data_IF_634469993070
#
_entry.id   IF_634469993070
#
_cell.length_a   1.000
_cell.length_b   1.000
_cell.length_c   1.000
_cell.angle_alpha   90.00
_cell.angle_beta   90.00
_cell.angle_gamma   90.00
#
_symmetry.space_group_name_H-M   'P 1'
#
loop_
_entity.id
_entity.type
_entity.pdbx_description
1 polymer ?
#
# COMPACT_ATOMS: atom_id res chain seq x y z
N UNK A 1 11.36 -7.20 -6.49
CA UNK A 1 11.55 -7.48 -4.75
C UNK A 1 10.95 -8.68 -4.35
N UNK A 2 10.79 -9.33 -3.31
CA UNK A 2 9.84 -10.30 -2.72
C UNK A 2 9.37 -9.87 -1.45
N UNK A 3 8.26 -10.59 -0.88
CA UNK A 3 8.32 -10.78 0.60
C UNK A 3 8.81 -11.52 1.47
N UNK A 4 9.73 -12.00 2.29
CA UNK A 4 10.25 -12.85 3.15
C UNK A 4 9.05 -13.53 3.98
N UNK A 5 8.48 -14.75 4.12
CA UNK A 5 7.96 -15.19 5.18
C UNK A 5 8.70 -15.45 5.71
N UNK A 6 7.82 -15.28 7.11
CA UNK A 6 8.74 -15.01 8.30
C UNK A 6 8.18 -16.39 9.07
N UNK A 7 8.63 -17.22 9.99
CA UNK A 7 8.34 -18.42 11.28
C UNK A 7 7.63 -17.65 12.29
N UNK A 8 7.39 -16.24 12.26
CA UNK A 8 7.13 -15.77 13.89
C UNK A 8 5.47 -16.39 13.97
N UNK A 9 5.98 -17.13 15.80
CA UNK A 9 4.75 -17.20 16.17
C UNK A 9 4.16 -16.29 17.19
N UNK A 10 2.56 -16.70 16.34
CA UNK A 10 1.84 -15.92 17.42
C UNK A 10 0.74 -16.64 17.98
N UNK A 11 0.36 -16.35 18.98
CA UNK A 11 -0.49 -16.37 20.12
C UNK A 11 -2.24 -16.48 19.38
N UNK A 12 -3.10 -16.18 19.47
CA UNK A 12 -4.23 -16.07 19.50
C UNK A 12 -4.47 -15.16 18.58
N UNK A 13 -4.93 -15.20 16.93
CA UNK A 13 -5.01 -13.91 15.87
C UNK A 13 -6.78 -13.84 15.49
N UNK A 14 -7.03 -13.38 15.16
CA UNK A 14 -8.64 -13.18 14.78
C UNK A 14 -8.69 -12.75 13.23
N UNK A 15 -9.26 -13.16 12.73
CA UNK A 15 -9.57 -13.43 11.02
C UNK A 15 -10.11 -11.85 10.83
N UNK A 16 -9.32 -10.90 9.98
CA UNK A 16 -9.84 -9.47 9.48
C UNK A 16 -11.24 -9.84 8.66
N UNK A 17 -12.28 -9.21 8.56
CA UNK A 17 -13.35 -8.90 7.43
C UNK A 17 -13.39 -8.50 6.96
N UNK A 18 -12.73 -7.26 6.09
CA UNK A 18 -12.38 -6.50 5.29
C UNK A 18 -11.41 -5.79 5.28
N UNK A 19 -10.76 -5.58 3.90
CA UNK A 19 -9.11 -4.72 3.72
C UNK A 19 -10.11 -3.65 2.92
N UNK A 20 -9.75 -2.61 3.67
CA UNK A 20 -9.95 -1.14 3.16
C UNK A 20 -8.79 -0.16 2.85
N UNK A 21 -7.68 -0.51 3.41
CA UNK A 21 -6.88 0.24 4.00
C UNK A 21 -5.71 -0.02 4.00
N UNK A 22 -4.63 0.99 3.74
CA UNK A 22 -2.96 0.53 4.61
C UNK A 22 -2.66 1.52 5.44
N UNK A 23 -2.03 1.51 6.02
CA UNK A 23 -1.60 1.96 7.16
C UNK A 23 -0.24 2.31 7.16
N UNK A 24 0.86 3.50 7.13
CA UNK A 24 1.90 3.46 7.02
C UNK A 24 3.10 3.76 8.06
N UNK A 25 3.64 3.16 8.81
CA UNK A 25 4.13 3.04 10.25
C UNK A 25 5.68 3.32 9.85
N UNK A 26 5.83 4.34 10.72
CA UNK A 26 7.69 4.02 11.10
C UNK A 26 7.93 3.49 12.52
N UNK A 27 8.86 2.80 12.88
CA UNK A 27 9.37 2.09 14.35
C UNK A 27 9.69 3.18 15.20
N UNK A 28 9.64 4.51 15.13
CA UNK A 28 10.00 5.87 15.57
C UNK A 28 11.78 5.27 16.36
N UNK A 29 12.38 4.28 16.28
CA UNK A 29 13.63 3.81 16.29
C UNK A 29 14.78 3.47 15.83
N UNK A 30 15.43 2.29 16.02
CA UNK A 30 16.36 1.37 15.50
C UNK A 30 16.22 1.22 13.85
N UNK A 31 17.04 1.93 13.41
CA UNK A 31 17.29 1.53 11.59
C UNK A 31 17.21 0.02 11.57
N UNK A 32 18.12 -1.01 12.29
CA UNK A 32 18.36 -2.19 11.51
C UNK A 32 17.30 -3.01 12.69
N UNK A 33 16.35 -2.39 13.23
CA UNK A 33 15.13 -3.24 13.86
C UNK A 33 15.09 -4.39 12.61
N UNK A 34 14.69 -5.43 13.20
CA UNK A 34 13.96 -6.53 11.96
C UNK A 34 12.54 -6.73 12.55
N UNK A 35 11.43 -7.39 11.27
CA UNK A 35 10.52 -8.06 12.08
C UNK A 35 10.37 -9.11 13.71
N UNK A 36 11.45 -9.66 13.40
CA UNK A 36 11.94 -10.37 15.03
C UNK A 36 11.63 -9.77 16.25
N UNK A 37 12.95 -8.43 16.11
CA UNK A 37 13.31 -7.79 17.26
C UNK A 37 11.26 -6.84 17.56
N UNK A 38 10.57 -6.04 16.41
CA UNK A 38 9.46 -5.67 16.56
C UNK A 38 8.68 -6.81 17.58
N UNK A 39 8.50 -8.20 17.20
CA UNK A 39 7.67 -9.09 17.41
C UNK A 39 8.05 -9.57 18.99
N UNK A 40 9.39 -9.34 19.36
CA UNK A 40 9.73 -10.15 20.69
C UNK A 40 9.53 -8.99 21.48
N UNK A 41 9.60 -7.77 21.05
CA UNK A 41 9.23 -5.96 21.73
C UNK A 41 7.60 -6.46 22.20
N UNK A 42 6.68 -6.75 21.25
CA UNK A 42 5.41 -6.77 21.35
C UNK A 42 4.86 -7.79 21.93
N UNK A 43 5.53 -9.05 22.60
CA UNK A 43 5.32 -10.23 22.88
C UNK A 43 5.78 -9.78 24.34
N UNK A 44 6.45 -9.01 24.83
CA UNK A 44 6.94 -8.14 25.85
C UNK A 44 6.23 -7.37 26.83
N UNK A 45 5.75 -6.62 25.74
CA UNK A 45 4.24 -5.58 25.65
C UNK A 45 3.07 -5.95 26.04
N UNK A 46 3.16 -7.78 26.35
CA UNK A 46 1.90 -8.25 26.65
C UNK A 46 1.00 -8.53 25.51
N UNK A 47 1.88 -8.23 23.94
CA UNK A 47 0.58 -8.54 22.88
C UNK A 47 0.43 -9.62 22.16
N UNK A 48 0.22 -10.29 21.49
CA UNK A 48 -0.08 -11.58 20.60
C UNK A 48 1.31 -11.38 19.44
N UNK A 49 2.25 -10.49 19.40
CA UNK A 49 3.38 -10.29 18.55
C UNK A 49 2.81 -9.47 17.64
N UNK A 50 3.76 -9.21 16.83
CA UNK A 50 4.23 -8.30 15.60
C UNK A 50 2.83 -7.66 14.84
N UNK A 51 2.96 -6.02 15.12
CA UNK A 51 1.17 -5.39 15.34
C UNK A 51 0.84 -5.37 13.77
N UNK A 52 1.62 -5.43 12.92
CA UNK A 52 2.38 -4.89 11.66
C UNK A 52 2.09 -6.54 10.55
N UNK A 53 1.70 -6.01 9.48
CA UNK A 53 1.21 -7.10 8.32
C UNK A 53 2.78 -7.46 7.47
N UNK A 54 3.64 -6.68 7.22
CA UNK A 54 4.55 -6.43 6.71
C UNK A 54 5.37 -4.90 7.27
N UNK A 55 6.90 -5.29 7.23
CA UNK A 55 8.14 -4.48 7.79
C UNK A 55 8.83 -4.45 7.12
N UNK A 56 9.44 -3.01 6.63
CA UNK A 56 10.77 -2.83 5.41
C UNK A 56 11.58 -2.62 5.94
N UNK A 57 12.88 -3.56 6.13
CA UNK A 57 14.02 -2.88 7.03
C UNK A 57 14.97 -1.71 6.24
N UNK A 58 15.81 -0.90 6.69
CA UNK A 58 16.50 -0.13 6.25
C UNK A 58 16.95 -0.29 5.05
N UNK A 59 17.42 -1.59 4.67
CA UNK A 59 17.71 -1.73 3.78
C UNK A 59 16.92 -2.36 1.85
N UNK A 60 15.88 -2.10 2.33
CA UNK A 60 14.80 -2.82 1.48
C UNK A 60 14.04 -3.84 2.01
N UNK A 61 14.81 -4.64 2.54
CA UNK A 61 14.01 -6.05 3.05
C UNK A 61 12.80 -5.78 3.03
N UNK A 62 11.70 -6.44 2.97
CA UNK A 62 10.40 -7.11 2.92
C UNK A 62 10.35 -8.21 4.00
N UNK A 63 9.87 -8.18 5.07
CA UNK A 63 9.57 -9.38 5.82
C UNK A 63 7.87 -9.08 6.24
N UNK A 64 7.30 -10.12 6.27
CA UNK A 64 6.01 -10.72 6.80
C UNK A 64 6.27 -10.64 8.84
N UNK A 65 5.21 -9.83 8.87
CA UNK A 65 4.79 -9.80 10.18
C UNK A 65 3.66 -10.75 10.28
N UNK A 66 2.94 -10.20 11.03
CA UNK A 66 1.03 -10.56 10.77
C UNK A 66 0.69 -11.40 9.72
N UNK A 67 0.05 -12.28 9.87
CA UNK A 67 -0.05 -12.55 9.01
C UNK A 67 -1.21 -11.95 8.42
N UNK A 68 -1.40 -11.66 6.97
CA UNK A 68 -2.11 -10.61 6.30
C UNK A 68 -3.58 -10.72 6.36
N UNK A 69 -4.36 -11.92 6.73
CA UNK A 69 -5.93 -12.06 6.69
C UNK A 69 -6.18 -11.65 8.10
N UNK A 70 -5.09 -11.68 9.36
CA UNK A 70 -5.55 -11.21 10.48
C UNK A 70 -5.86 -10.13 10.96
N UNK A 71 -6.57 -9.47 12.30
CA UNK A 71 -6.91 -8.42 12.29
C UNK A 71 -5.27 -8.06 12.65
N UNK A 72 -5.20 -6.36 12.63
CA UNK A 72 -3.86 -5.58 12.56
C UNK A 72 -3.56 -6.14 14.48
N UNK A 73 -2.44 -4.88 14.84
CA UNK A 73 -2.43 -4.40 16.21
C UNK A 73 -1.72 -3.44 16.17
N UNK A 74 -1.86 -2.43 15.09
CA UNK A 74 -0.83 -1.05 14.66
C UNK A 74 -1.96 0.26 14.71
N UNK A 75 -2.95 0.39 14.54
CA UNK A 75 -3.59 1.73 14.97
C UNK A 75 -5.36 1.46 15.33
N UNK A 76 -5.44 1.86 16.57
CA UNK A 76 -6.75 1.68 17.33
C UNK A 76 -7.63 1.70 16.55
N UNK A 77 -7.76 2.56 15.99
CA UNK A 77 -9.02 3.10 15.14
C UNK A 77 -9.43 2.56 13.90
N UNK A 78 -8.55 1.92 13.13
CA UNK A 78 -8.50 1.15 12.05
C UNK A 78 -8.18 -0.62 12.06
N UNK A 79 -7.59 -1.10 12.98
CA UNK A 79 -7.04 -2.52 12.81
C UNK A 79 -8.00 -3.57 12.53
N UNK A 80 -9.17 -3.61 12.07
CA UNK A 80 -10.12 -4.74 11.86
C UNK A 80 -9.88 -4.51 10.71
N UNK A 81 -9.53 -2.98 9.80
CA UNK A 81 -10.26 -3.08 8.51
C UNK A 81 -9.09 -2.80 7.84
N UNK A 82 -7.74 -2.45 8.31
CA UNK A 82 -6.53 -2.31 7.52
C UNK A 82 -5.30 -3.23 8.05
N UNK A 83 -4.25 -3.16 6.87
CA UNK A 83 -2.82 -3.51 6.34
C UNK A 83 -2.29 -2.38 7.21
N UNK A 84 -1.48 -2.94 7.64
CA UNK A 84 0.14 -2.12 8.53
C UNK A 84 0.89 -2.16 7.86
N UNK A 85 1.61 -1.52 7.75
CA UNK A 85 3.18 -1.62 6.68
C UNK A 85 4.13 -0.57 8.00
N UNK A 86 5.02 -1.40 8.27
CA UNK A 86 6.13 -0.46 9.34
C UNK A 86 7.53 -0.17 8.55
N UNK A 87 8.12 0.73 8.50
CA UNK A 87 9.10 1.01 8.40
C UNK A 87 10.34 1.14 9.32
N UNK A 88 11.93 0.74 9.41
CA UNK A 88 12.50 0.74 10.01
C UNK A 88 12.98 2.06 10.19
N UNK A 89 13.43 3.05 11.12
CA UNK A 89 13.05 4.14 11.19
C UNK A 89 12.79 5.11 12.25
N UNK A 90 13.08 6.33 12.22
CA UNK A 90 12.58 7.45 12.94
C UNK A 90 12.26 8.52 11.96
N UNK A 91 11.42 8.66 11.37
CA UNK A 91 11.44 9.92 10.71
C UNK A 91 10.79 10.77 10.50
N UNK A 92 10.63 11.10 12.24
CA UNK A 92 10.69 12.76 12.85
C UNK A 92 12.06 13.31 12.57
N UNK A 93 13.22 12.75 12.74
CA UNK A 93 14.74 13.02 12.43
C UNK A 93 15.36 12.84 11.31
N UNK A 94 15.06 11.71 10.40
CA UNK A 94 16.04 11.60 9.05
C UNK A 94 14.91 10.63 7.81
N UNK A 95 15.06 11.36 6.66
CA UNK A 95 14.52 10.70 5.85
C UNK A 95 14.09 9.02 5.65
N UNK A 96 13.35 8.50 4.81
CA UNK A 96 13.64 6.89 4.69
C UNK A 96 14.92 6.92 3.43
N UNK A 97 15.56 5.76 3.92
CA UNK A 97 16.38 5.26 2.70
C UNK A 97 15.55 4.74 1.53
N UNK A 98 16.08 5.50 0.34
CA UNK A 98 15.43 5.15 -0.89
C UNK A 98 15.24 4.46 -1.41
N UNK A 99 16.04 2.73 -0.98
CA UNK A 99 15.60 1.29 -1.32
C UNK A 99 14.71 0.68 -0.39
N UNK A 100 14.34 1.85 0.58
CA UNK A 100 12.37 1.62 1.48
C UNK A 100 11.70 1.72 1.39
N UNK A 101 11.59 3.62 0.35
CA UNK A 101 10.85 4.19 -0.69
C UNK A 101 10.11 3.11 -1.95
N UNK A 102 11.30 2.58 -2.45
CA UNK A 102 11.19 1.61 -3.45
C UNK A 102 10.33 0.57 -3.39
N UNK A 103 10.81 -0.23 -1.94
CA UNK A 103 10.48 -1.63 -1.38
C UNK A 103 8.86 -1.12 -1.03
N UNK A 104 8.28 -0.07 -0.38
CA UNK A 104 7.02 0.32 -0.24
C UNK A 104 6.43 0.40 -1.48
N UNK A 105 6.22 0.98 -2.46
CA UNK A 105 6.12 1.36 -3.98
C UNK A 105 5.76 -0.17 -4.67
N UNK A 106 7.14 -1.16 -4.48
CA UNK A 106 6.49 -2.18 -4.60
C UNK A 106 5.68 -2.68 -3.91
N UNK A 107 5.84 -3.30 -3.01
CA UNK A 107 4.73 -4.25 -2.02
C UNK A 107 3.39 -3.58 -2.24
N UNK A 108 2.82 -2.40 -2.39
CA UNK A 108 2.05 -1.66 -2.60
C UNK A 108 1.32 -1.80 -4.41
N UNK A 109 2.26 -1.34 -4.96
CA UNK A 109 1.73 -1.75 -6.27
C UNK A 109 1.53 -3.38 -6.80
N UNK A 110 2.56 -3.91 -6.94
CA UNK A 110 2.88 -5.09 -7.22
C UNK A 110 2.20 -6.33 -6.33
N UNK A 111 1.76 -6.00 -5.25
CA UNK A 111 1.50 -7.25 -4.56
C UNK A 111 -0.11 -7.04 -3.53
N UNK A 112 -0.09 -5.49 -3.21
CA UNK A 112 -1.30 -5.33 -2.46
C UNK A 112 -2.40 -4.85 -3.68
N UNK A 113 -2.22 -4.04 -4.43
CA UNK A 113 -2.68 -3.63 -5.29
C UNK A 113 -4.08 -4.80 -6.22
N UNK A 114 -2.90 -5.50 -7.08
CA UNK A 114 -3.48 -6.96 -7.11
C UNK A 114 -4.59 -7.60 -6.25
N UNK A 115 -4.44 -7.77 -5.02
CA UNK A 115 -5.27 -8.40 -4.17
C UNK A 115 -6.53 -7.32 -3.65
N UNK A 116 -6.05 -6.02 -3.67
CA UNK A 116 -7.33 -5.32 -3.06
C UNK A 116 -6.72 -3.75 -3.90
N UNK A 117 -7.32 -3.41 -5.20
CA UNK A 117 -7.37 -2.69 -6.50
C UNK A 117 -7.52 -1.63 -5.37
N UNK A 118 -9.01 -1.36 -4.91
CA UNK A 118 -9.60 0.03 -4.20
C UNK A 118 -8.93 0.20 -2.63
N UNK A 119 -8.14 -0.16 -2.61
CA UNK A 119 -7.31 -0.17 -0.84
C UNK A 119 -6.86 1.80 -0.81
N UNK A 120 -7.06 1.79 -0.05
CA UNK A 120 -6.65 3.10 0.17
C UNK A 120 -5.37 3.58 0.79
N UNK A 121 -4.80 4.40 0.78
CA UNK A 121 -3.09 4.13 1.51
C UNK A 121 -3.31 6.05 2.74
N UNK A 122 -2.77 5.15 3.58
CA UNK A 122 -3.05 6.16 4.76
C UNK A 122 -1.73 6.07 5.62
N UNK A 123 -1.28 7.55 6.54
CA UNK A 123 -0.36 7.59 7.33
C UNK A 123 -1.03 7.06 8.78
N UNK A 124 0.13 7.00 9.75
CA UNK A 124 -1.09 6.77 11.30
C UNK A 124 -1.55 7.81 11.43
N UNK A 125 -0.75 9.34 11.51
CA UNK A 125 -1.35 10.55 11.90
C UNK A 125 -2.77 10.70 10.71
N UNK A 126 -3.25 9.74 10.13
CA UNK A 126 -4.11 10.29 9.60
C UNK A 126 -5.56 9.19 10.28
N UNK A 127 -5.03 8.55 10.85
CA UNK A 127 -6.57 7.52 11.41
C UNK A 127 -6.50 8.00 13.16
N UNK A 128 -5.25 8.06 13.98
CA UNK A 128 -4.90 8.33 15.11
C UNK A 128 -4.25 9.33 15.52
N UNK A 129 -4.02 9.87 16.81
CA UNK A 129 -3.23 11.30 17.03
C UNK A 129 -1.61 10.68 17.65
N UNK A 130 -0.94 10.81 16.47
CA UNK A 130 0.56 10.31 16.42
C UNK A 130 1.41 11.25 15.58
N UNK A 131 2.46 10.90 15.71
CA UNK A 131 3.56 11.79 15.32
C UNK A 131 3.90 10.94 13.66
N UNK A 132 3.49 9.50 14.02
CA UNK A 132 4.12 8.37 12.59
C UNK A 132 2.73 8.80 11.36
N UNK A 133 3.68 8.39 10.66
CA UNK A 133 5.41 7.89 10.08
C UNK A 133 5.95 8.89 10.50
N UNK A 134 5.83 10.05 10.75
CA UNK A 134 7.16 10.91 10.76
C UNK A 134 7.41 11.98 9.60
N UNK A 135 6.98 13.27 10.03
CA UNK A 135 7.32 14.68 9.28
C UNK A 135 8.11 14.51 7.81
N UNK A 136 9.25 14.08 8.20
CA UNK A 136 10.45 13.64 6.94
C UNK A 136 9.90 12.34 6.11
N UNK A 137 8.99 11.51 6.29
CA UNK A 137 7.75 10.78 5.61
C UNK A 137 7.41 11.30 4.54
N UNK A 138 7.75 10.93 3.17
CA UNK A 138 7.09 11.60 2.32
C UNK A 138 5.61 10.72 1.90
N UNK A 139 4.43 11.16 2.44
CA UNK A 139 3.30 10.34 2.54
C UNK A 139 2.44 10.76 1.41
N UNK A 140 2.32 11.66 1.56
CA UNK A 140 1.94 11.93 -0.22
C UNK A 140 2.06 11.82 -1.48
N UNK A 141 3.00 11.45 -1.40
CA UNK A 141 3.58 10.26 -2.93
C UNK A 141 3.00 8.66 -3.00
N UNK A 142 2.86 8.52 -1.79
CA UNK A 142 2.15 6.87 -1.55
C UNK A 142 0.75 7.12 -1.40
N UNK A 143 -0.28 8.58 -1.02
CA UNK A 143 -1.30 8.80 -0.81
C UNK A 143 -1.95 8.59 -2.19
N UNK A 144 -1.18 9.10 -3.33
CA UNK A 144 -1.75 9.37 -4.51
C UNK A 144 -1.68 8.03 -5.37
N UNK A 145 -1.01 7.10 -4.73
CA UNK A 145 -0.91 5.48 -5.47
C UNK A 145 -2.60 5.04 -5.53
N UNK A 146 -3.31 5.24 -4.50
CA UNK A 146 -4.76 5.10 -4.54
C UNK A 146 -5.59 5.02 -6.06
N UNK A 147 -6.09 4.03 -6.50
CA UNK A 147 -6.67 3.64 -7.60
C UNK A 147 -7.94 4.48 -7.76
N UNK A 148 -7.83 5.62 -8.79
CA UNK A 148 -8.97 5.99 -9.10
C UNK A 148 -9.57 5.06 -10.03
N UNK A 149 -10.49 5.05 -10.28
CA UNK A 149 -11.82 4.23 -10.95
C UNK A 149 -11.71 5.32 -12.33
N UNK A 150 -11.13 4.49 -13.52
CA UNK A 150 -11.42 5.23 -14.90
C UNK A 150 -12.47 4.30 -14.96
N UNK A 151 -13.75 5.25 -15.54
CA UNK A 151 -14.71 4.57 -16.33
C UNK A 151 -14.31 4.70 -18.00
N UNK A 152 -14.47 3.59 -18.29
CA UNK A 152 -14.26 3.32 -19.48
C UNK A 152 -15.72 2.69 -20.37
N UNK A 153 -15.63 3.74 -21.77
CA UNK A 153 -16.57 2.23 -22.35
C UNK A 153 -16.45 1.57 -23.43
N UNK A 154 -16.83 0.64 -22.79
CA UNK A 154 -16.20 -0.98 -23.72
C UNK A 154 -17.73 -1.44 -24.53
N UNK A 155 -18.29 -1.17 -26.12
CA UNK A 155 -19.16 -1.56 -26.53
C UNK A 155 -20.32 -1.21 -26.23
N UNK A 156 -20.20 0.30 -25.97
CA UNK A 156 -21.40 0.95 -25.24
C UNK A 156 -21.55 0.72 -23.72
N UNK A 157 -21.12 -0.32 -23.21
CA UNK A 157 -21.11 -0.23 -21.71
C UNK A 157 -20.13 0.64 -20.77
N UNK A 158 -20.51 0.98 -19.81
CA UNK A 158 -20.15 1.73 -18.59
C UNK A 158 -19.00 0.51 -18.06
N UNK A 159 -17.88 0.25 -17.54
CA UNK A 159 -16.64 -0.36 -17.25
C UNK A 159 -16.11 0.54 -16.49
N UNK A 160 -16.20 0.68 -15.18
CA UNK A 160 -15.09 0.83 -14.29
C UNK A 160 -13.96 0.06 -13.73
N UNK A 161 -12.47 0.56 -13.96
CA UNK A 161 -11.43 -0.25 -14.24
C UNK A 161 -10.53 0.59 -12.68
N UNK A 162 -9.80 -0.46 -11.87
CA UNK A 162 -8.83 0.28 -10.58
C UNK A 162 -7.46 1.09 -11.89
N UNK A 163 -7.09 2.19 -11.57
CA UNK A 163 -6.00 2.79 -12.37
C UNK A 163 -4.94 2.37 -11.28
N UNK A 164 -3.27 2.82 -12.11
CA UNK A 164 -2.65 3.00 -10.80
C UNK A 164 -1.37 3.89 -11.92
N UNK A 165 -0.39 4.66 -10.86
CA UNK A 165 0.24 5.41 -11.41
C UNK A 165 1.91 4.20 -11.02
N UNK A 166 2.48 4.11 -12.30
CA UNK A 166 3.95 3.54 -11.74
C UNK A 166 4.91 4.32 -12.97
N UNK A 167 5.99 4.29 -12.57
CA UNK A 167 6.82 5.09 -12.97
C UNK A 167 6.75 5.86 -14.26
N UNK A 168 5.74 7.17 -13.57
CA UNK A 168 4.88 8.23 -14.54
C UNK A 168 4.28 7.64 -15.53
N UNK A 169 3.96 6.21 -15.67
CA UNK A 169 3.03 5.89 -16.27
C UNK A 169 1.66 4.97 -16.00
N UNK A 170 0.68 5.37 -16.64
CA UNK A 170 -0.77 5.02 -16.22
C UNK A 170 -1.22 3.77 -16.32
N UNK A 171 -1.05 3.31 -15.82
CA UNK A 171 -2.00 1.35 -15.41
C UNK A 171 -3.20 1.36 -15.92
N UNK A 172 -4.29 0.26 -16.23
CA UNK A 172 -5.60 0.02 -15.94
C UNK A 172 -5.28 -1.71 -15.57
N UNK A 173 -6.51 -1.84 -15.09
CA UNK A 173 -6.30 -3.28 -14.43
C UNK A 173 -7.42 -4.19 -15.08
N UNK A 174 -7.18 -5.19 -15.75
CA UNK A 174 -7.78 -5.29 -16.88
C UNK A 174 -7.44 -6.98 -17.14
N UNK A 175 -8.57 -7.85 -16.71
CA UNK A 175 -8.47 -9.39 -16.59
C UNK A 175 -7.29 -9.68 -15.67
N UNK A 176 -7.15 -8.74 -14.64
CA UNK A 176 -6.09 -9.32 -13.39
C UNK A 176 -4.81 -8.65 -14.12
N UNK A 177 -4.79 -8.31 -14.68
CA UNK A 177 -3.15 -7.61 -15.38
C UNK A 177 -3.31 -6.19 -15.56
N UNK A 178 -2.30 -5.64 -14.99
CA UNK A 178 -2.27 -3.86 -15.38
C UNK A 178 -1.57 -3.96 -16.53
N UNK A 179 -2.31 -3.31 -17.45
CA UNK A 179 -2.46 -2.82 -18.80
C UNK A 179 -1.91 -0.68 -18.95
N UNK A 180 -0.78 -0.84 -19.69
CA UNK A 180 -0.67 0.53 -19.96
C UNK A 180 -1.72 1.13 -21.00
N UNK A 181 -2.54 2.05 -20.27
CA UNK A 181 -3.58 2.67 -21.17
C UNK A 181 -3.35 3.48 -21.99
N UNK A 182 -2.19 3.90 -22.57
CA UNK A 182 -1.79 4.22 -23.77
C UNK A 182 -1.52 3.30 -24.66
N UNK A 183 -1.26 2.06 -23.87
CA UNK A 183 -1.07 1.34 -25.26
C UNK A 183 -1.79 0.61 -25.88
N UNK A 184 -3.36 0.05 -24.80
CA UNK A 184 -4.72 -0.53 -24.96
C UNK A 184 -4.99 0.69 -25.76
N UNK A 185 -5.25 2.34 -25.49
CA UNK A 185 -5.94 3.15 -26.75
C UNK A 185 -5.39 2.70 -27.88
N UNK A 186 -4.01 2.45 -28.03
CA UNK A 186 -3.33 2.31 -29.16
C UNK A 186 -4.06 1.24 -30.14
N UNK A 187 -3.72 0.19 -28.84
CA UNK A 187 -4.51 -1.44 -30.01
C UNK A 187 -5.74 -1.35 -30.38
N UNK A 188 -6.68 -0.42 -29.65
CA UNK A 188 -8.00 -0.60 -29.76
C UNK A 188 -8.20 0.30 -30.91
N UNK A 189 -7.03 1.23 -31.43
CA UNK A 189 -7.62 2.80 -32.18
C UNK A 189 -8.40 3.62 -31.55
N UNK A 190 -8.35 3.67 -30.43
CA UNK A 190 -9.49 4.38 -29.57
C UNK A 190 -8.53 5.83 -29.60
N UNK A 191 -10.01 6.99 -29.91
CA UNK A 191 -9.42 8.69 -29.70
C UNK A 191 -9.71 8.64 -28.27
N UNK A 192 -8.25 9.27 -27.96
CA UNK A 192 -8.10 9.93 -26.21
C UNK A 192 -8.50 11.15 -26.20
N UNK A 193 -9.58 11.71 -25.64
CA UNK A 193 -9.13 13.11 -25.56
C UNK A 193 -8.83 13.52 -23.69
N UNK A 194 -8.69 14.71 -23.35
CA UNK A 194 -8.31 14.73 -22.22
C UNK A 194 -9.40 16.37 -22.04
N UNK A 195 -10.59 16.30 -20.77
CA UNK A 195 -11.45 17.54 -20.68
C UNK A 195 -10.85 18.51 -19.57
N UNK A 196 -10.52 19.26 -19.61
CA UNK A 196 -9.91 20.44 -18.92
C UNK A 196 -10.79 20.68 -17.48
N UNK A 197 -12.06 20.83 -17.79
CA UNK A 197 -13.32 21.35 -17.03
C UNK A 197 -13.40 20.19 -15.60
N UNK A 198 -13.69 18.65 -16.13
CA UNK A 198 -13.80 17.82 -15.49
C UNK A 198 -12.28 17.17 -15.20
N UNK A 199 -11.38 17.53 -15.35
CA UNK A 199 -9.85 16.82 -15.20
C UNK A 199 -10.01 15.25 -15.78
N UNK A 200 -10.68 14.92 -16.57
CA UNK A 200 -11.13 13.69 -16.88
C UNK A 200 -10.44 13.26 -18.16
N UNK A 201 -9.60 11.87 -17.99
CA UNK A 201 -9.38 11.30 -19.61
C UNK A 201 -10.59 10.35 -19.90
N UNK A 202 -10.72 10.94 -21.39
CA UNK A 202 -11.70 10.28 -22.55
C UNK A 202 -11.31 9.50 -23.06
N UNK A 203 -11.63 8.03 -23.53
CA UNK A 203 -11.39 7.20 -24.28
C UNK A 203 -12.77 6.52 -25.27
N UNK A 204 -12.61 6.74 -26.70
CA UNK A 204 -13.63 6.27 -27.23
C UNK A 204 -13.08 5.30 -28.49
N UNK A 205 -13.76 3.95 -28.56
CA UNK A 205 -13.75 3.42 -29.33
C UNK A 205 -14.50 3.49 -30.67
N UNK A 206 -14.22 3.40 -32.21
CA UNK A 206 -15.16 4.13 -33.07
C UNK A 206 -15.36 2.46 -33.55
#
# INVERSE_FOLDING_TARGET
MKINETNLQFKNLEKRAKTDRVVIHHTAGNRNATVADIHQMHLNNGWVGCGYHFFIRHDGTIERGRPEWAVGAHSLTVNARSIGICLAGDFTIYQPSEIQLVSLEWLINSYLLHKYPLINIVGHSDTDSTQCPGILFPLDKFKNITSQLVKLIVNGRLVNVPLRIMDGRTEALLSDNWVQLRELANMLGADISWDELTRTVNMSIK
#
